data_IF_478958724955
#
_entry.id   IF_478958724955
#
_cell.length_a   1.000
_cell.length_b   1.000
_cell.length_c   1.000
_cell.angle_alpha   90.00
_cell.angle_beta   90.00
_cell.angle_gamma   90.00
#
_symmetry.space_group_name_H-M   'P 1'
#
loop_
_entity.id
_entity.type
_entity.pdbx_description
1 polymer ?
#
# COMPACT_ATOMS: atom_id res chain seq x y z
N UNK A 1 -42.64 -3.77 49.19
CA UNK A 1 -41.15 -3.44 49.09
C UNK A 1 -39.96 -4.65 48.44
N UNK A 2 -40.06 -5.74 48.45
CA UNK A 2 -39.66 -6.33 47.34
C UNK A 2 -40.02 -6.16 46.25
N UNK A 3 -40.54 -6.05 45.81
CA UNK A 3 -41.10 -5.87 44.38
C UNK A 3 -40.52 -4.95 43.59
N UNK A 4 -40.54 -3.75 44.09
CA UNK A 4 -39.27 -2.40 43.09
C UNK A 4 -37.79 -2.87 43.33
N UNK A 5 -37.05 -3.88 44.03
CA UNK A 5 -35.65 -4.47 43.33
C UNK A 5 -35.54 -5.13 42.55
N UNK A 6 -36.70 -5.83 41.99
CA UNK A 6 -36.53 -6.88 40.75
C UNK A 6 -35.55 -6.28 40.10
N UNK A 7 -36.31 -4.84 39.68
CA UNK A 7 -36.56 -4.13 38.43
C UNK A 7 -35.24 -3.77 37.92
N UNK A 8 -34.25 -3.48 38.83
CA UNK A 8 -33.37 -3.27 38.71
C UNK A 8 -32.49 -4.15 38.34
N UNK A 9 -32.39 -5.03 39.38
CA UNK A 9 -31.64 -6.39 39.76
C UNK A 9 -31.53 -7.17 37.78
N UNK A 10 -32.54 -7.16 37.37
CA UNK A 10 -32.92 -7.86 35.90
C UNK A 10 -32.27 -6.60 35.14
N UNK A 11 -32.80 -5.33 35.02
CA UNK A 11 -31.60 -4.53 34.07
C UNK A 11 -30.21 -4.76 34.50
N UNK A 12 -29.63 -4.73 35.85
CA UNK A 12 -28.26 -5.20 35.73
C UNK A 12 -27.46 -6.59 34.93
N UNK A 13 -28.66 -7.48 35.05
CA UNK A 13 -28.65 -8.90 34.49
C UNK A 13 -28.53 -8.85 32.88
N UNK A 14 -29.59 -8.54 32.24
CA UNK A 14 -29.68 -8.02 31.17
C UNK A 14 -28.18 -7.04 30.56
N UNK A 15 -28.16 -6.38 30.95
CA UNK A 15 -26.91 -5.00 30.79
C UNK A 15 -25.85 -6.33 30.62
N UNK A 16 -25.00 -7.01 31.32
CA UNK A 16 -24.20 -8.03 31.44
C UNK A 16 -24.08 -8.86 30.36
N UNK A 17 -25.30 -9.63 30.39
CA UNK A 17 -25.87 -10.56 29.41
C UNK A 17 -25.60 -10.14 27.88
N UNK A 18 -25.85 -8.78 27.68
CA UNK A 18 -25.52 -7.89 26.32
C UNK A 18 -24.35 -7.89 26.40
N UNK A 19 -23.75 -7.02 27.45
CA UNK A 19 -22.02 -6.79 26.84
C UNK A 19 -20.99 -8.15 27.09
N UNK A 20 -21.67 -9.18 27.53
CA UNK A 20 -20.78 -10.60 26.55
C UNK A 20 -21.13 -11.01 25.50
N UNK A 21 -22.19 -11.03 25.29
CA UNK A 21 -22.71 -11.40 23.71
C UNK A 21 -22.01 -10.46 22.64
N UNK A 22 -22.37 -9.22 22.88
CA UNK A 22 -22.03 -8.13 22.01
C UNK A 22 -20.27 -7.76 21.89
N UNK A 23 -19.68 -8.56 22.93
CA UNK A 23 -17.79 -7.74 22.65
C UNK A 23 -17.48 -9.01 21.36
N UNK A 24 -17.76 -10.26 22.24
CA UNK A 24 -17.25 -11.06 20.12
C UNK A 24 -17.29 -10.54 19.19
N UNK A 25 -18.51 -10.01 18.78
CA UNK A 25 -19.30 -9.42 18.19
C UNK A 25 -18.95 -7.57 17.19
N UNK A 26 -18.12 -7.29 18.60
CA UNK A 26 -17.78 -5.87 18.22
C UNK A 26 -16.38 -5.69 17.66
N UNK A 27 -15.45 -6.80 18.42
CA UNK A 27 -14.27 -7.50 18.19
C UNK A 27 -14.12 -7.52 16.58
N UNK A 28 -14.99 -8.18 16.02
CA UNK A 28 -15.09 -9.00 15.03
C UNK A 28 -14.86 -7.97 13.91
N UNK A 29 -16.03 -7.12 14.32
CA UNK A 29 -16.27 -6.17 13.29
C UNK A 29 -15.19 -4.90 13.39
N UNK A 30 -14.87 -4.78 14.71
CA UNK A 30 -13.63 -3.88 14.79
C UNK A 30 -12.87 -4.45 14.05
N UNK A 31 -12.02 -5.70 13.81
CA UNK A 31 -11.18 -6.05 13.06
C UNK A 31 -11.51 -5.92 11.80
N UNK A 32 -12.31 -5.89 10.94
CA UNK A 32 -12.67 -5.78 9.66
C UNK A 32 -12.74 -4.00 9.51
N UNK A 33 -13.03 -3.15 10.36
CA UNK A 33 -12.87 -1.66 10.06
C UNK A 33 -11.58 -1.29 10.16
N UNK A 34 -10.61 -2.14 11.14
CA UNK A 34 -9.16 -2.11 11.36
C UNK A 34 -8.58 -2.64 9.62
N UNK A 35 -9.13 -2.94 8.55
CA UNK A 35 -8.88 -3.97 7.77
C UNK A 35 -7.42 -4.39 7.60
N UNK A 36 -7.70 -5.27 8.85
CA UNK A 36 -6.82 -5.99 9.11
C UNK A 36 -6.61 -7.47 8.28
N UNK A 37 -5.27 -7.90 7.93
CA UNK A 37 -4.83 -8.76 7.17
C UNK A 37 -5.88 -10.62 7.52
N UNK A 38 -6.12 -10.88 6.81
CA UNK A 38 -6.72 -12.41 7.63
C UNK A 38 -5.86 -13.57 8.10
N UNK A 39 -5.77 -14.39 8.63
CA UNK A 39 -4.99 -14.96 9.44
C UNK A 39 -3.96 -15.98 8.45
N UNK A 40 -5.24 -16.30 7.49
CA UNK A 40 -5.24 -17.82 6.98
C UNK A 40 -4.59 -17.31 5.24
N UNK A 41 -4.15 -16.06 4.91
CA UNK A 41 -2.93 -15.65 3.78
C UNK A 41 -1.54 -15.05 4.34
N UNK A 42 -1.13 -16.07 3.61
CA UNK A 42 0.63 -15.63 3.93
C UNK A 42 1.00 -15.14 2.94
N UNK A 43 0.93 -13.54 2.73
CA UNK A 43 1.40 -12.54 1.63
C UNK A 43 2.91 -12.92 0.88
N UNK A 44 3.69 -13.23 1.71
CA UNK A 44 5.15 -13.55 1.28
C UNK A 44 5.29 -14.51 0.29
N UNK A 45 4.27 -16.11 0.71
CA UNK A 45 4.12 -17.26 -0.03
C UNK A 45 3.12 -16.73 -1.54
N UNK A 46 2.13 -15.85 -1.14
CA UNK A 46 1.33 -15.60 -2.74
C UNK A 46 2.23 -14.75 -3.21
N UNK A 47 2.94 -13.35 -2.73
CA UNK A 47 4.05 -13.08 -3.59
C UNK A 47 4.87 -13.70 -4.49
N UNK A 48 5.69 -14.90 -3.71
CA UNK A 48 6.38 -15.97 -4.54
C UNK A 48 5.68 -16.71 -5.19
N UNK A 49 4.31 -16.49 -5.29
CA UNK A 49 3.89 -17.95 -6.13
C UNK A 49 3.43 -17.07 -7.54
N UNK A 50 2.85 -15.71 -7.06
CA UNK A 50 2.45 -14.76 -8.28
C UNK A 50 4.06 -14.82 -9.52
N UNK A 51 5.32 -14.09 -9.15
CA UNK A 51 6.39 -13.81 -9.64
C UNK A 51 6.79 -15.23 -10.46
N UNK A 52 6.67 -16.77 -9.39
CA UNK A 52 6.99 -18.28 -10.42
C UNK A 52 5.90 -18.43 -11.57
N UNK A 53 4.85 -18.00 -11.00
CA UNK A 53 3.58 -18.13 -12.55
C UNK A 53 3.54 -17.16 -13.32
N UNK A 54 3.88 -15.99 -13.54
CA UNK A 54 4.42 -14.56 -14.32
C UNK A 54 5.95 -14.23 -14.36
N UNK A 55 6.12 -14.93 -15.26
CA UNK A 55 7.58 -14.57 -15.42
C UNK A 55 8.02 -12.90 -16.01
N UNK A 56 6.82 -13.05 -16.87
CA UNK A 56 6.61 -11.28 -17.12
C UNK A 56 6.77 -9.91 -15.68
N UNK A 57 6.08 -10.33 -14.98
CA UNK A 57 6.27 -9.18 -13.39
C UNK A 57 7.76 -9.50 -13.30
N UNK A 58 8.39 -7.86 -13.27
CA UNK A 58 9.72 -8.06 -12.94
C UNK A 58 9.67 -7.94 -10.96
N UNK A 59 8.93 -6.89 -10.94
CA UNK A 59 8.50 -7.52 -9.43
C UNK A 59 7.53 -6.97 -8.85
N UNK A 60 7.20 -6.81 -8.07
CA UNK A 60 5.85 -6.37 -6.89
C UNK A 60 5.86 -5.84 -5.34
N UNK A 61 5.31 -4.72 -5.43
CA UNK A 61 5.56 -3.72 -4.15
C UNK A 61 3.80 -3.91 -3.19
N UNK A 62 4.04 -3.10 -2.29
CA UNK A 62 2.76 -2.80 -2.08
C UNK A 62 1.81 -3.80 -1.64
N UNK A 63 1.54 -4.87 -1.42
CA UNK A 63 0.95 -5.44 -1.75
C UNK A 63 -0.36 -5.81 -0.10
N UNK A 64 -1.21 -5.30 -0.01
CA UNK A 64 -2.15 -5.48 1.13
C UNK A 64 -3.15 -6.00 0.47
N UNK A 65 -3.31 -6.59 1.77
CA UNK A 65 -4.60 -7.46 1.50
C UNK A 65 -5.59 -7.63 3.05
N UNK A 66 -6.87 -7.32 2.83
CA UNK A 66 -7.76 -6.91 3.91
C UNK A 66 -8.93 -7.30 3.58
N UNK A 67 -9.68 -7.75 4.95
CA UNK A 67 -10.93 -8.09 4.62
C UNK A 67 -12.50 -6.80 4.69
N UNK A 68 -12.79 -7.20 3.52
CA UNK A 68 -13.66 -5.90 2.79
C UNK A 68 -15.26 -5.97 3.97
N UNK A 69 -15.39 -7.67 4.44
CA UNK A 69 -16.69 -8.04 5.67
C UNK A 69 -15.53 -9.23 5.83
N UNK A 70 -16.46 -10.10 7.19
CA UNK A 70 -16.12 -11.27 7.34
C UNK A 70 -15.60 -12.14 6.35
N UNK A 71 -16.31 -12.37 5.44
CA UNK A 71 -16.18 -13.85 4.25
C UNK A 71 -15.85 -13.28 2.77
N UNK A 72 -15.47 -11.86 2.77
CA UNK A 72 -14.99 -10.90 0.90
C UNK A 72 -13.58 -10.69 1.85
N UNK A 73 -12.72 -11.29 1.03
CA UNK A 73 -11.19 -10.61 1.44
C UNK A 73 -10.99 -9.95 -0.49
N UNK A 74 -10.18 -8.83 -0.12
CA UNK A 74 -9.92 -7.64 -1.28
C UNK A 74 -8.48 -7.75 -1.01
N UNK A 75 -7.37 -7.71 -2.26
CA UNK A 75 -6.38 -7.11 -1.93
C UNK A 75 -6.04 -5.93 -2.92
N UNK A 76 -4.84 -5.41 -2.85
CA UNK A 76 -4.35 -4.06 -3.82
C UNK A 76 -2.81 -4.29 -3.54
N UNK A 77 -2.30 -4.16 -5.30
CA UNK A 77 -0.36 -4.56 -5.45
C UNK A 77 -0.28 -3.80 -6.53
N UNK A 78 0.81 -3.18 -6.17
CA UNK A 78 1.60 -2.33 -7.59
C UNK A 78 2.75 -3.48 -8.03
N UNK A 79 2.63 -3.82 -8.82
CA UNK A 79 3.08 -4.44 -10.28
C UNK A 79 4.14 -3.95 -11.38
N UNK A 80 5.33 -4.36 -11.11
CA UNK A 80 6.17 -3.60 -12.27
C UNK A 80 6.13 -4.17 -13.42
N UNK A 81 6.06 -3.68 -14.57
CA UNK A 81 6.24 -4.13 -16.20
C UNK A 81 7.07 -3.42 -16.84
N UNK A 82 7.89 -4.33 -17.63
CA UNK A 82 8.61 -3.65 -18.99
C UNK A 82 7.58 -2.10 -19.87
N UNK A 83 7.98 -1.68 -20.35
CA UNK A 83 7.11 -0.59 -21.12
C UNK A 83 6.60 -1.36 -22.55
N UNK A 84 7.72 -2.56 -22.95
CA UNK A 84 7.10 -2.97 -24.18
C UNK A 84 5.59 -4.16 -23.47
N UNK A 85 5.14 -4.20 -22.64
CA UNK A 85 4.13 -5.01 -22.25
C UNK A 85 2.83 -4.42 -22.15
N UNK A 86 2.92 -2.55 -22.46
CA UNK A 86 1.93 -2.01 -22.19
C UNK A 86 0.97 -2.27 -22.94
N UNK A 87 0.42 -2.68 -23.97
CA UNK A 87 -0.30 -3.26 -25.11
C UNK A 87 -0.92 -4.16 -24.76
N UNK A 88 -0.46 -5.59 -23.83
CA UNK A 88 -1.29 -6.76 -23.49
C UNK A 88 -1.30 -6.53 -21.86
N UNK A 89 -0.96 -5.80 -21.09
CA UNK A 89 -1.89 -5.46 -19.74
C UNK A 89 -3.62 -5.80 -20.08
N UNK A 90 -4.02 -5.52 -20.36
CA UNK A 90 -5.86 -5.79 -20.44
C UNK A 90 -6.11 -6.85 -20.39
N UNK A 91 -5.26 -7.96 -21.12
CA UNK A 91 -5.48 -9.32 -20.69
C UNK A 91 -4.82 -10.43 -19.91
N UNK A 92 -3.46 -9.83 -19.10
CA UNK A 92 -2.64 -9.58 -18.58
C UNK A 92 -3.64 -9.85 -16.79
N UNK A 93 -4.19 -8.52 -16.95
CA UNK A 93 -5.10 -8.16 -15.58
C UNK A 93 -5.75 -9.01 -15.35
N UNK A 94 -6.68 -9.74 -16.84
CA UNK A 94 -8.23 -10.58 -16.10
C UNK A 94 -7.35 -12.14 -16.04
N UNK A 95 -6.57 -12.78 -16.28
CA UNK A 95 -5.62 -13.59 -16.15
C UNK A 95 -4.93 -13.46 -14.46
N UNK A 96 -4.90 -12.33 -14.07
CA UNK A 96 -4.26 -12.15 -12.53
C UNK A 96 -5.75 -12.69 -11.92
N UNK A 97 -6.66 -11.85 -12.38
CA UNK A 97 -7.86 -11.64 -11.34
C UNK A 97 -8.14 -12.70 -10.97
N UNK A 98 -8.38 -13.74 -12.29
CA UNK A 98 -8.78 -15.21 -12.07
C UNK A 98 -8.01 -16.14 -11.35
N UNK A 99 -6.44 -15.74 -11.20
CA UNK A 99 -5.48 -16.19 -10.61
C UNK A 99 -5.76 -15.32 -8.93
N UNK A 100 -6.05 -14.51 -8.83
CA UNK A 100 -6.77 -13.82 -7.50
C UNK A 100 -7.92 -14.65 -6.70
N UNK A 101 -8.77 -14.97 -7.71
CA UNK A 101 -10.06 -15.56 -7.26
C UNK A 101 -9.96 -16.74 -7.03
N UNK A 102 -8.84 -17.58 -7.56
CA UNK A 102 -8.48 -18.71 -7.06
C UNK A 102 -7.88 -19.09 -5.76
N UNK A 103 -7.23 -17.88 -5.08
CA UNK A 103 -6.41 -18.19 -3.84
C UNK A 103 -7.48 -17.35 -3.23
N UNK A 104 -8.79 -17.27 -2.76
CA UNK A 104 -9.71 -16.82 -2.38
C UNK A 104 -9.92 -15.39 -2.04
N UNK A 105 -8.77 -14.81 -2.89
CA UNK A 105 -9.19 -13.10 -3.05
C UNK A 105 -10.42 -13.04 -3.99
N UNK A 106 -11.73 -12.07 -3.81
CA UNK A 106 -12.56 -11.86 -4.19
C UNK A 106 -12.48 -10.92 -5.03
N UNK A 107 -11.67 -9.77 -4.73
CA UNK A 107 -11.08 -8.86 -5.41
C UNK A 107 -9.96 -8.44 -5.65
N UNK A 108 -9.01 -8.00 -6.32
CA UNK A 108 -7.58 -7.72 -6.20
C UNK A 108 -8.02 -6.35 -7.48
N UNK A 109 -7.27 -5.81 -6.81
CA UNK A 109 -6.87 -4.00 -7.26
C UNK A 109 -5.44 -3.76 -7.93
N UNK A 110 -5.09 -4.55 -9.21
CA UNK A 110 -3.79 -4.59 -9.62
C UNK A 110 -3.22 -3.36 -10.45
N UNK A 111 -2.25 -2.54 -9.65
CA UNK A 111 -1.48 -1.32 -10.23
C UNK A 111 -0.54 -1.47 -11.03
N UNK A 112 -0.27 -1.18 -12.31
CA UNK A 112 0.74 -1.43 -13.50
C UNK A 112 1.65 -0.34 -13.05
N UNK A 113 3.04 -0.13 -13.07
CA UNK A 113 4.08 -0.06 -12.71
C UNK A 113 5.12 0.23 -14.25
N UNK A 114 5.52 0.78 -15.17
CA UNK A 114 5.96 0.54 -16.01
C UNK A 114 7.37 1.01 -16.55
N UNK A 115 8.55 0.55 -15.84
CA UNK A 115 9.45 0.19 -15.64
C UNK A 115 10.79 0.82 -17.54
N UNK A 116 11.03 1.83 -17.44
CA UNK A 116 11.66 2.07 -18.90
C UNK A 116 13.43 1.71 -19.00
N UNK A 117 14.35 1.13 -19.50
CA UNK A 117 15.66 1.12 -19.38
C UNK A 117 16.49 2.84 -19.48
N UNK A 118 15.89 2.95 -20.62
CA UNK A 118 16.10 4.01 -21.47
C UNK A 118 15.99 5.30 -21.09
N UNK A 119 14.79 5.71 -20.07
CA UNK A 119 14.71 7.04 -19.03
C UNK A 119 15.46 6.83 -18.43
N UNK A 120 16.73 7.36 -18.15
CA UNK A 120 17.96 7.46 -17.66
C UNK A 120 17.44 8.41 -16.70
N UNK A 121 16.22 8.33 -15.84
CA UNK A 121 16.23 9.06 -14.00
C UNK A 121 16.36 8.25 -13.44
N UNK A 122 17.57 7.92 -13.15
CA UNK A 122 18.31 7.24 -11.36
C UNK A 122 16.71 7.86 -11.24
N UNK A 123 16.59 6.58 -10.21
CA UNK A 123 16.08 6.51 -8.54
C UNK A 123 14.62 6.40 -8.75
N UNK A 124 14.25 5.06 -8.89
CA UNK A 124 13.31 4.55 -8.04
C UNK A 124 13.70 3.75 -6.81
N UNK A 125 14.03 4.73 -5.80
CA UNK A 125 14.10 5.09 -4.43
C UNK A 125 14.19 6.51 -4.38
N UNK A 126 13.48 7.39 -4.07
CA UNK A 126 14.24 8.85 -3.84
C UNK A 126 14.99 8.67 -2.60
N UNK A 127 16.29 8.83 -3.00
CA UNK A 127 17.26 9.86 -1.43
C UNK A 127 16.47 11.11 -2.14
N UNK A 128 16.06 11.53 -0.92
CA UNK A 128 15.75 12.76 -0.66
C UNK A 128 16.15 13.57 -1.79
N UNK A 129 15.66 14.06 -3.10
CA UNK A 129 15.52 14.59 -4.24
C UNK A 129 15.99 15.90 -3.92
N UNK A 130 17.28 16.79 -3.32
CA UNK A 130 17.41 18.15 -2.86
C UNK A 130 16.72 19.21 -3.78
N UNK A 131 15.27 18.98 -3.25
CA UNK A 131 14.46 19.99 -4.11
C UNK A 131 14.97 21.55 -3.57
N UNK A 132 15.80 21.84 -3.01
CA UNK A 132 16.10 23.35 -2.17
C UNK A 132 17.34 23.64 -2.89
N UNK A 133 17.61 24.08 -3.77
CA UNK A 133 19.26 25.21 -4.22
C UNK A 133 19.51 26.42 -2.87
N UNK A 134 19.86 26.56 -2.57
CA UNK A 134 20.89 26.94 -0.90
C UNK A 134 20.98 28.49 -2.00
N UNK A 135 19.71 29.62 -1.84
CA UNK A 135 19.56 31.09 -2.46
C UNK A 135 21.05 31.36 -1.61
N UNK A 136 21.69 32.39 -2.16
CA UNK A 136 23.14 32.79 -1.84
C UNK A 136 22.15 34.55 -1.16
N UNK A 137 21.22 34.68 -0.97
CA UNK A 137 20.45 35.24 -0.94
C UNK A 137 20.03 35.83 1.00
N UNK A 138 20.45 34.68 1.38
CA UNK A 138 19.97 34.24 3.05
C UNK A 138 21.39 34.53 3.47
N UNK A 139 22.18 35.12 3.89
CA UNK A 139 23.30 34.75 4.62
C UNK A 139 22.95 33.87 6.54
N UNK A 140 22.40 32.69 5.89
CA UNK A 140 22.85 31.58 6.50
C UNK A 140 23.02 30.50 6.43
N UNK A 141 24.24 30.13 7.12
CA UNK A 141 25.07 28.78 6.80
C UNK A 141 24.36 27.36 6.37
N UNK A 142 23.33 27.63 4.84
CA UNK A 142 23.18 25.99 4.63
C UNK A 142 23.96 24.62 4.27
N UNK A 143 25.36 25.45 4.26
CA UNK A 143 26.08 23.69 3.92
C UNK A 143 26.43 22.52 4.89
N UNK A 144 25.51 22.41 5.95
CA UNK A 144 25.82 21.43 6.19
C UNK A 144 24.51 20.43 6.56
N UNK A 145 23.47 20.91 5.76
CA UNK A 145 22.07 20.76 5.33
C UNK A 145 21.63 20.41 3.50
N UNK A 146 22.80 20.84 2.63
CA UNK A 146 22.44 20.50 1.38
C UNK A 146 23.47 19.51 1.08
N UNK A 147 22.39 18.88 -0.13
CA UNK A 147 22.97 17.41 -1.00
C UNK A 147 24.34 17.71 -1.56
N UNK A 148 25.27 19.13 -1.77
CA UNK A 148 26.25 18.73 -2.48
C UNK A 148 26.98 20.16 -1.25
N UNK A 149 28.08 19.74 -0.45
CA UNK A 149 29.25 20.36 -0.14
C UNK A 149 29.97 20.64 -1.32
N UNK A 150 30.50 22.11 -1.02
CA UNK A 150 32.10 22.38 -2.28
C UNK A 150 32.96 21.57 -2.75
N UNK A 151 33.30 20.22 -2.40
CA UNK A 151 34.36 20.10 -2.59
C UNK A 151 34.38 17.99 -3.62
N UNK A 152 32.64 18.61 -3.74
CA UNK A 152 32.83 17.53 -5.10
C UNK A 152 31.76 17.77 -6.24
N UNK A 153 32.25 18.47 -7.65
CA UNK A 153 32.07 19.03 -8.73
C UNK A 153 31.46 18.26 -9.40
N UNK A 154 30.08 17.22 -8.77
CA UNK A 154 29.52 16.49 -9.90
C UNK A 154 27.97 16.54 -9.24
N UNK A 155 27.45 17.95 -9.33
CA UNK A 155 26.23 18.53 -9.59
C UNK A 155 25.87 18.65 -10.88
N UNK A 156 25.32 17.63 -11.54
CA UNK A 156 24.86 17.88 -13.21
C UNK A 156 23.93 19.60 -12.99
N UNK A 157 24.39 20.41 -14.25
CA UNK A 157 23.63 21.71 -14.02
C UNK A 157 22.29 21.35 -14.36
N UNK A 158 21.58 22.49 -13.59
CA UNK A 158 20.34 22.60 -13.45
C UNK A 158 19.56 23.79 -14.52
N UNK A 159 20.40 23.72 -15.60
CA UNK A 159 19.96 24.98 -16.61
C UNK A 159 20.25 24.38 -17.75
N UNK A 160 18.65 24.32 -17.90
CA UNK A 160 18.11 24.72 -19.79
C UNK A 160 16.53 24.42 -19.79
N UNK A 161 15.79 25.29 -19.11
CA UNK A 161 14.40 25.21 -20.03
C UNK A 161 14.45 26.84 -20.51
N UNK A 162 15.31 27.40 -21.36
CA UNK A 162 14.79 28.71 -21.89
C UNK A 162 15.21 27.85 -23.59
N UNK A 163 14.19 28.84 -23.91
CA UNK A 163 13.32 28.65 -25.94
C UNK A 163 13.87 26.94 -26.67
N UNK A 164 12.59 26.48 -26.58
CA UNK A 164 12.33 26.67 -28.68
C UNK A 164 10.58 26.77 -28.39
N UNK A 165 10.22 27.48 -29.12
CA UNK A 165 9.52 27.79 -30.17
C UNK A 165 7.56 27.12 -29.74
#
# INVERSE_FOLDING_TARGET
MIANLFDPIFGIISAVLFCITLYPEIKDTGLILLQTVPENINVGRLKKNILKEFPIILNIHDLHIWCLNASRIVASCHIILPKQSTKSFAQFSQLLDTYFRKQGIVLATVQPEFYDPNTSSANQLIPISCLMKCSKLSNTNCDSFTCCSQENNDCLDCDDYSLMD
#
